data_IF_406122456206
#
_entry.id   IF_406122456206
#
_cell.length_a   1.000
_cell.length_b   1.000
_cell.length_c   1.000
_cell.angle_alpha   90.00
_cell.angle_beta   90.00
_cell.angle_gamma   90.00
#
_symmetry.space_group_name_H-M   'P 1'
#
loop_
_entity.id
_entity.type
_entity.pdbx_description
1 polymer ?
#
# COMPACT_ATOMS: atom_id res chain seq x y z
N UNK A 1 -10.05 -9.22 4.84
CA UNK A 1 -10.44 -7.42 4.73
C UNK A 1 -9.52 -7.29 3.61
N UNK A 2 -8.77 -6.88 2.36
CA UNK A 2 -8.36 -6.63 1.64
C UNK A 2 -7.45 -5.51 1.27
N UNK A 3 -6.43 -5.20 2.30
CA UNK A 3 -5.87 -3.82 2.45
C UNK A 3 -6.15 -2.97 1.01
N UNK A 4 -5.54 -3.29 -0.23
CA UNK A 4 -5.66 -2.63 -0.90
C UNK A 4 -7.33 -1.92 -1.27
N UNK A 5 -8.01 -3.00 -1.50
CA UNK A 5 -9.52 -2.27 -1.91
C UNK A 5 -10.22 -0.99 -0.95
N UNK A 6 -9.36 -1.39 0.37
CA UNK A 6 -10.14 -0.60 1.06
C UNK A 6 -9.04 1.05 0.88
N UNK A 7 -7.90 0.50 0.65
CA UNK A 7 -6.86 1.71 0.43
C UNK A 7 -6.99 2.34 -1.22
N UNK A 8 -7.77 1.98 -1.96
CA UNK A 8 -7.59 2.11 -3.13
C UNK A 8 -9.13 1.56 -3.83
N UNK A 9 -10.84 2.34 -3.42
CA UNK A 9 -12.32 1.83 -3.53
C UNK A 9 -12.66 2.33 -4.85
N UNK A 10 -11.82 3.04 -5.46
CA UNK A 10 -12.02 3.44 -6.83
C UNK A 10 -11.76 3.06 -7.82
N UNK A 11 -10.44 1.99 -7.54
CA UNK A 11 -9.61 1.56 -8.53
C UNK A 11 -9.80 -0.20 -7.81
N UNK A 12 -10.43 -0.46 -7.31
CA UNK A 12 -10.71 -1.96 -6.33
C UNK A 12 -11.00 -2.88 -7.76
N UNK A 13 -11.53 -2.42 -8.86
CA UNK A 13 -11.90 -3.81 -10.01
C UNK A 13 -10.60 -3.59 -11.15
N UNK A 14 -9.96 -2.02 -11.01
CA UNK A 14 -9.02 -2.34 -11.93
C UNK A 14 -7.47 -3.00 -11.09
N UNK A 15 -7.81 -2.79 -9.92
CA UNK A 15 -6.22 -3.75 -9.12
C UNK A 15 -6.46 -5.18 -9.21
N UNK A 16 -7.71 -5.60 -9.22
CA UNK A 16 -7.82 -7.46 -9.00
C UNK A 16 -7.75 -7.81 -10.44
N UNK A 17 -7.71 -7.11 -11.60
CA UNK A 17 -7.64 -7.28 -12.60
C UNK A 17 -5.80 -6.82 -13.32
N UNK A 18 -5.69 -5.96 -12.70
CA UNK A 18 -4.24 -5.65 -12.87
C UNK A 18 -2.94 -6.61 -12.10
N UNK A 19 -3.19 -7.17 -11.21
CA UNK A 19 -2.29 -7.88 -10.09
C UNK A 19 -2.33 -9.18 -11.14
N UNK A 20 -3.43 -9.48 -11.17
CA UNK A 20 -2.63 -10.59 -12.40
C UNK A 20 -2.51 -10.80 -13.22
N UNK A 21 -2.24 -9.43 -14.34
CA UNK A 21 -1.91 -9.20 -15.47
C UNK A 21 -0.54 -8.47 -15.73
N UNK A 22 -0.02 -7.64 -14.37
CA UNK A 22 1.29 -6.64 -14.07
C UNK A 22 1.47 -7.46 -13.21
N UNK A 23 2.95 -8.23 -13.21
CA UNK A 23 3.37 -8.40 -12.13
C UNK A 23 4.33 -7.42 -11.07
N UNK A 24 4.29 -6.25 -12.27
CA UNK A 24 5.10 -5.33 -10.92
C UNK A 24 4.05 -4.75 -10.20
N UNK A 25 3.01 -4.38 -11.33
CA UNK A 25 1.74 -4.31 -10.32
C UNK A 25 1.61 -4.37 -9.00
N UNK A 26 1.48 -5.97 -9.09
CA UNK A 26 1.67 -7.08 -8.23
C UNK A 26 2.24 -6.67 -7.07
N UNK A 27 3.53 -6.77 -7.19
CA UNK A 27 4.99 -6.61 -6.42
C UNK A 27 4.51 -5.27 -5.58
N UNK A 28 4.11 -3.68 -6.55
CA UNK A 28 4.12 -2.83 -5.79
C UNK A 28 2.71 -2.91 -4.80
N UNK A 29 1.58 -3.60 -5.02
CA UNK A 29 0.78 -3.70 -4.71
C UNK A 29 1.15 -4.59 -3.16
N UNK A 30 1.58 -5.53 -3.11
CA UNK A 30 2.28 -6.42 -1.89
C UNK A 30 3.08 -5.68 -0.86
N UNK A 31 4.04 -4.47 -1.99
CA UNK A 31 4.98 -3.91 -1.00
C UNK A 31 3.98 -3.19 0.10
N UNK A 32 3.11 -2.54 -0.94
CA UNK A 32 1.91 -1.29 -0.18
C UNK A 32 1.16 -2.20 1.02
N UNK A 33 0.65 -3.56 0.83
CA UNK A 33 0.29 -4.22 2.00
C UNK A 33 1.19 -4.08 2.98
N UNK A 34 2.47 -4.92 3.16
CA UNK A 34 3.39 -5.31 3.96
C UNK A 34 3.35 -3.93 4.91
N UNK A 35 3.88 -2.76 4.14
CA UNK A 35 3.97 -1.59 4.89
C UNK A 35 3.38 -0.95 5.86
N UNK A 36 1.49 -1.08 4.94
CA UNK A 36 0.44 -1.41 6.03
C UNK A 36 -0.10 -1.96 6.87
N UNK A 37 0.73 -3.53 7.09
CA UNK A 37 0.37 -3.82 8.03
C UNK A 37 1.63 -3.52 8.90
N UNK A 38 3.20 -2.81 8.83
CA UNK A 38 3.96 -3.03 9.69
C UNK A 38 3.50 -1.78 10.03
N UNK A 39 2.93 -0.47 9.26
CA UNK A 39 2.36 0.55 9.95
C UNK A 39 1.21 0.58 11.11
N UNK A 40 0.15 -0.55 11.13
CA UNK A 40 -0.97 -0.60 11.84
C UNK A 40 -0.28 -1.65 13.20
N UNK A 41 0.94 -2.18 12.74
CA UNK A 41 1.25 -2.93 14.28
C UNK A 41 2.67 -1.83 15.15
N UNK A 42 3.32 -1.49 14.30
CA UNK A 42 4.00 0.39 14.77
C UNK A 42 2.79 1.66 15.54
N UNK A 43 1.58 1.68 15.14
CA UNK A 43 0.37 2.45 15.91
C UNK A 43 -0.03 1.70 16.83
N UNK A 44 -0.51 0.61 17.31
CA UNK A 44 -0.62 -0.22 17.77
C UNK A 44 0.38 -0.70 18.93
N UNK A 45 1.24 -0.46 18.71
CA UNK A 45 2.38 -0.84 20.08
C UNK A 45 2.82 0.70 20.75
N UNK A 46 1.68 0.60 21.79
CA UNK A 46 1.80 2.45 22.40
C UNK A 46 2.65 2.41 22.65
N UNK A 47 3.72 2.88 22.38
CA UNK A 47 5.09 3.81 23.03
C UNK A 47 6.51 2.67 22.88
N UNK A 48 6.12 1.42 22.11
CA UNK A 48 7.45 0.63 21.63
C UNK A 48 8.21 1.30 20.42
N UNK A 49 7.60 1.97 19.41
CA UNK A 49 7.96 2.07 17.88
C UNK A 49 8.20 3.90 18.03
N UNK A 50 9.60 4.13 17.70
CA UNK A 50 9.62 5.20 17.45
C UNK A 50 8.71 5.93 16.16
N UNK A 51 8.50 7.21 16.78
CA UNK A 51 7.28 8.02 15.73
C UNK A 51 7.91 8.66 14.31
N UNK A 52 9.61 8.81 14.51
CA UNK A 52 9.95 8.76 13.30
C UNK A 52 9.42 7.65 12.38
N UNK A 53 10.08 5.94 12.88
CA UNK A 53 9.78 5.01 12.15
C UNK A 53 8.20 4.99 11.57
N UNK A 54 7.24 5.54 12.43
CA UNK A 54 5.97 5.69 11.76
C UNK A 54 5.87 6.78 10.57
N UNK A 55 6.69 7.59 10.97
CA UNK A 55 6.03 8.55 9.58
C UNK A 55 7.22 7.91 8.50
N UNK A 56 8.28 7.65 8.95
CA UNK A 56 9.02 6.87 7.54
C UNK A 56 7.96 5.63 6.71
N UNK A 57 7.30 4.98 7.78
CA UNK A 57 6.05 4.56 7.13
C UNK A 57 5.34 4.86 6.25
N UNK A 58 4.47 5.73 6.78
CA UNK A 58 3.73 6.82 6.55
C UNK A 58 4.25 7.27 4.64
N UNK A 59 5.28 7.43 4.74
CA UNK A 59 5.79 8.16 3.57
C UNK A 59 6.19 7.67 2.46
N UNK A 60 6.83 6.08 3.00
CA UNK A 60 6.53 4.96 1.82
C UNK A 60 5.98 4.42 1.30
N UNK A 61 4.71 4.37 2.22
CA UNK A 61 3.16 3.97 1.54
C UNK A 61 2.62 5.32 0.91
N UNK A 62 2.70 6.17 0.96
CA UNK A 62 2.81 7.67 0.08
C UNK A 62 3.53 7.40 -1.05
N UNK A 63 4.37 6.92 -1.40
CA UNK A 63 5.53 7.02 -2.32
C UNK A 63 4.58 5.53 -3.23
N UNK A 64 4.49 4.29 -2.65
CA UNK A 64 4.10 3.61 -3.19
C UNK A 64 2.49 3.81 -4.22
N UNK A 65 1.37 4.76 -3.17
CA UNK A 65 0.68 4.55 -3.30
C UNK A 65 0.33 5.56 -4.82
N UNK A 66 1.44 6.48 -4.97
CA UNK A 66 1.58 6.92 -6.37
C UNK A 66 2.27 6.41 -7.58
N UNK A 67 2.91 5.64 -6.81
CA UNK A 67 3.30 4.85 -8.58
C UNK A 67 2.16 3.58 -8.82
N UNK A 68 1.10 2.57 -7.49
CA UNK A 68 0.41 2.17 -7.71
C UNK A 68 -0.83 3.27 -8.98
N UNK A 69 -1.25 4.25 -8.05
CA UNK A 69 -1.84 4.63 -9.30
C UNK A 69 -1.34 5.76 -10.84
N UNK A 70 -0.21 5.60 -10.67
CA UNK A 70 0.61 6.20 -12.05
C UNK A 70 0.37 4.97 -13.03
N UNK A 71 0.33 3.59 -12.53
CA UNK A 71 0.54 2.34 -13.33
C UNK A 71 -0.75 2.27 -13.90
N UNK A 72 -2.35 2.13 -12.76
CA UNK A 72 -3.43 2.10 -12.90
C UNK A 72 -3.88 3.04 -14.38
N UNK A 73 -3.23 4.28 -14.34
CA UNK A 73 -3.32 5.36 -15.25
C UNK A 73 -2.84 5.03 -16.52
N UNK A 74 -2.38 3.78 -16.88
CA UNK A 74 -1.27 3.60 -17.79
C UNK A 74 -2.23 2.31 -18.63
N UNK A 75 -2.58 1.30 -17.53
CA UNK A 75 -3.73 0.47 -17.62
C UNK A 75 -5.00 0.77 -18.68
#
# INVERSE_FOLDING_TARGET
MHIMEESFPEHAVSLRHGRGVDSVLDEICRDYETLSIDLQEAERSEGRLDRGYQVKLRDSLKGLREEILARLRML
#
